data_IF_210877658129
#
_entry.id   IF_210877658129
#
_cell.length_a   1.000
_cell.length_b   1.000
_cell.length_c   1.000
_cell.angle_alpha   90.00
_cell.angle_beta   90.00
_cell.angle_gamma   90.00
#
_symmetry.space_group_name_H-M   'P 1'
#
loop_
_entity.id
_entity.type
_entity.pdbx_description
1 polymer ?
#
# COMPACT_ATOMS: atom_id res chain seq x y z
N UNK A 1 -10.12 19.36 1.89
CA UNK A 1 -8.92 18.93 1.31
C UNK A 1 -9.00 17.84 1.01
N UNK A 2 -8.37 16.79 0.05
CA UNK A 2 -7.78 15.43 0.14
C UNK A 2 -6.52 15.07 0.57
N UNK A 3 -5.93 14.15 0.82
CA UNK A 3 -4.62 13.80 1.46
C UNK A 3 -4.70 12.24 0.83
N UNK A 4 -3.19 12.28 0.37
CA UNK A 4 -2.56 10.41 0.46
C UNK A 4 -1.62 10.41 1.27
N UNK A 5 -2.29 9.31 2.51
CA UNK A 5 -1.27 8.72 3.15
C UNK A 5 -0.46 7.53 3.14
N UNK A 6 0.69 7.59 2.43
CA UNK A 6 1.27 6.26 1.81
C UNK A 6 2.30 5.51 3.54
N UNK A 7 1.91 3.98 3.09
CA UNK A 7 2.36 2.97 4.42
C UNK A 7 3.51 2.58 3.49
N UNK A 8 4.54 2.85 4.32
CA UNK A 8 6.33 2.47 3.52
C UNK A 8 6.34 1.63 4.75
N UNK A 9 7.51 0.27 4.44
CA UNK A 9 8.13 -0.49 5.75
C UNK A 9 8.53 -1.78 4.59
N UNK A 10 9.47 -1.88 5.29
CA UNK A 10 10.55 -3.26 4.47
C UNK A 10 9.40 -4.37 4.65
N UNK A 11 9.01 -5.44 3.95
CA UNK A 11 8.08 -6.50 3.61
C UNK A 11 8.05 -7.79 4.92
N UNK A 12 9.58 -7.79 5.52
CA UNK A 12 10.37 -8.59 6.19
C UNK A 12 9.88 -8.05 7.83
N UNK A 13 9.11 -6.54 7.86
CA UNK A 13 9.84 -5.97 9.18
C UNK A 13 7.97 -6.74 10.38
N UNK A 14 7.13 -7.28 10.27
CA UNK A 14 6.98 -7.98 10.66
C UNK A 14 5.90 -8.87 10.92
N UNK A 15 5.91 -9.60 12.15
CA UNK A 15 5.67 -10.83 12.44
C UNK A 15 4.55 -11.07 12.04
N UNK A 16 3.85 -12.20 11.90
CA UNK A 16 2.40 -12.72 11.66
C UNK A 16 1.47 -12.00 12.65
N UNK A 17 2.06 -12.00 13.82
CA UNK A 17 0.62 -11.40 15.14
C UNK A 17 0.67 -9.91 14.92
N UNK A 18 2.02 -9.05 14.74
CA UNK A 18 1.84 -7.82 14.58
C UNK A 18 1.07 -7.32 13.58
N UNK A 19 1.58 -7.76 12.31
CA UNK A 19 0.69 -7.72 11.12
C UNK A 19 -0.77 -7.52 11.33
N UNK A 20 -1.09 -8.80 12.00
CA UNK A 20 -2.97 -9.35 12.55
C UNK A 20 -3.42 -7.79 13.64
N UNK A 21 -2.19 -7.38 14.03
CA UNK A 21 -2.93 -6.40 15.92
C UNK A 21 -2.98 -4.97 14.47
N UNK A 22 -2.12 -4.98 14.03
CA UNK A 22 -2.05 -3.83 12.89
C UNK A 22 -2.96 -3.43 12.05
N UNK A 23 -3.53 -4.33 11.29
CA UNK A 23 -4.80 -4.59 10.55
C UNK A 23 -5.93 -4.61 11.30
N UNK A 24 -5.89 -4.87 12.71
CA UNK A 24 -7.50 -4.63 13.09
C UNK A 24 -7.49 -3.55 14.16
N UNK A 25 -6.29 -2.39 14.22
CA UNK A 25 -6.42 -1.01 14.62
C UNK A 25 -6.30 -0.45 13.23
N UNK A 26 -6.02 -0.53 12.04
CA UNK A 26 -6.03 0.27 11.51
C UNK A 26 -7.86 0.11 10.25
N UNK A 27 -8.50 -1.17 10.42
CA UNK A 27 -10.20 -1.34 10.57
C UNK A 27 -10.71 -0.43 11.74
N UNK A 28 -10.02 -0.58 12.63
CA UNK A 28 -11.21 0.42 13.42
C UNK A 28 -10.57 2.15 13.62
N UNK A 29 -9.98 2.18 12.86
CA UNK A 29 -9.55 3.88 12.55
C UNK A 29 -10.47 3.83 11.11
N UNK A 30 -10.38 3.21 10.13
CA UNK A 30 -11.36 3.42 9.06
C UNK A 30 -12.87 3.63 9.71
N UNK A 31 -13.05 2.32 10.59
CA UNK A 31 -14.40 3.06 11.08
C UNK A 31 -14.62 4.18 11.63
N UNK A 32 -13.88 4.62 12.33
CA UNK A 32 -14.31 6.00 13.37
C UNK A 32 -13.69 7.17 12.18
N UNK A 33 -13.01 6.97 11.34
CA UNK A 33 -13.18 8.26 9.88
C UNK A 33 -13.88 8.18 9.20
N UNK A 34 -14.48 7.30 8.83
CA UNK A 34 -16.16 7.11 8.20
C UNK A 34 -17.04 7.55 8.83
N UNK A 35 -17.41 7.40 10.62
CA UNK A 35 -18.05 8.18 11.12
C UNK A 35 -17.98 9.45 11.03
N UNK A 36 -16.89 9.85 10.98
CA UNK A 36 -16.49 11.31 11.01
C UNK A 36 -16.54 11.87 9.40
N UNK A 37 -17.04 10.95 8.32
CA UNK A 37 -16.88 11.42 7.19
C UNK A 37 -15.38 12.01 6.60
N UNK A 38 -14.55 11.36 6.83
CA UNK A 38 -13.35 11.73 6.75
C UNK A 38 -12.70 10.94 5.79
N UNK A 39 -13.05 9.76 6.01
CA UNK A 39 -12.67 8.39 5.06
C UNK A 39 -12.88 8.65 3.71
N UNK A 40 -11.67 8.35 2.62
CA UNK A 40 -12.59 8.56 1.38
C UNK A 40 -12.01 6.63 0.51
N UNK A 41 -10.86 6.27 1.13
CA UNK A 41 -10.59 4.93 0.68
C UNK A 41 -9.33 4.46 1.13
N UNK A 42 -8.69 3.20 1.54
CA UNK A 42 -7.95 2.42 2.02
C UNK A 42 -8.00 1.04 1.95
N UNK A 43 -6.29 0.91 1.51
CA UNK A 43 -6.03 -0.43 1.00
C UNK A 43 -4.67 -0.88 1.41
N UNK A 44 -4.67 -2.13 2.22
CA UNK A 44 -3.58 -2.69 2.47
C UNK A 44 -3.13 -3.43 0.71
N UNK A 45 -1.84 -3.86 0.24
CA UNK A 45 -0.87 -3.83 -0.16
C UNK A 45 -0.96 -5.51 -0.52
N UNK A 46 -0.67 -6.30 -1.39
CA UNK A 46 0.16 -7.47 -1.68
C UNK A 46 1.46 -7.09 -1.73
N UNK A 47 2.44 -8.31 -1.54
CA UNK A 47 3.76 -8.06 -1.51
C UNK A 47 4.52 -7.74 -2.96
N UNK A 48 5.12 -6.88 -3.45
CA UNK A 48 6.10 -6.06 -4.28
C UNK A 48 6.11 -8.23 -5.43
N UNK A 49 6.59 -9.08 -5.02
CA UNK A 49 6.27 -10.34 -5.83
C UNK A 49 4.91 -10.26 -6.65
N UNK A 50 3.82 -9.76 -6.13
CA UNK A 50 2.49 -10.00 -7.01
C UNK A 50 2.58 -9.15 -8.20
N UNK A 51 3.29 -7.68 -8.11
CA UNK A 51 3.41 -6.50 -8.66
C UNK A 51 3.95 -6.80 -10.01
N UNK A 52 3.47 -5.96 -10.93
CA UNK A 52 4.00 -5.83 -12.44
C UNK A 52 4.07 -4.66 -12.73
N UNK A 53 5.00 -4.25 -13.69
CA UNK A 53 5.00 -2.92 -13.70
C UNK A 53 5.41 -2.67 -15.38
N UNK A 54 4.54 -1.84 -15.46
CA UNK A 54 4.46 -0.97 -16.94
C UNK A 54 4.91 0.21 -17.06
N UNK A 55 5.61 -0.08 -18.20
CA UNK A 55 6.76 1.52 -19.24
C UNK A 55 6.51 1.53 -20.33
N UNK A 56 5.71 2.57 -20.70
CA UNK A 56 6.03 3.51 -22.28
C UNK A 56 6.79 4.00 -22.33
N UNK A 57 7.48 4.23 -23.39
CA UNK A 57 8.46 4.66 -23.92
C UNK A 57 8.21 4.64 -25.47
N UNK A 58 8.28 6.02 -26.13
CA UNK A 58 8.41 6.31 -27.69
C UNK A 58 6.73 5.58 -28.32
N UNK A 59 5.68 5.13 -27.33
CA UNK A 59 4.81 4.60 -27.73
C UNK A 59 5.28 2.67 -27.76
N UNK A 60 5.87 2.36 -26.97
CA UNK A 60 6.24 1.22 -27.29
C UNK A 60 6.18 0.87 -25.62
N UNK A 61 5.06 -0.24 -25.66
CA UNK A 61 5.01 -0.85 -23.85
C UNK A 61 6.17 -2.22 -23.79
N UNK A 62 6.47 -1.56 -22.52
CA UNK A 62 7.75 -2.82 -21.81
C UNK A 62 6.58 -3.24 -20.55
N UNK A 63 6.61 -4.65 -20.56
CA UNK A 63 5.88 -5.01 -18.88
C UNK A 63 7.21 -5.81 -18.02
N UNK A 64 7.59 -5.64 -16.84
CA UNK A 64 8.28 -6.34 -16.20
C UNK A 64 7.61 -7.16 -15.17
N UNK A 65 7.84 -7.74 -14.03
CA UNK A 65 7.34 -8.60 -12.96
C UNK A 65 8.27 -7.90 -12.06
N UNK A 66 7.57 -7.34 -10.92
CA UNK A 66 7.99 -6.69 -9.70
C UNK A 66 7.86 -5.04 -10.32
N UNK A 67 7.89 -4.43 -8.64
CA UNK A 67 8.13 -2.94 -8.69
C UNK A 67 8.43 -2.12 -9.65
N UNK A 68 7.84 -1.16 -9.53
CA UNK A 68 8.51 -0.29 -10.57
C UNK A 68 10.23 0.15 -10.26
N UNK A 69 11.12 -0.11 -9.28
CA UNK A 69 12.15 -0.12 -8.52
C UNK A 69 12.52 -0.60 -7.20
N UNK A 70 13.82 -1.11 -6.85
CA UNK A 70 13.76 -1.79 -5.74
C UNK A 70 14.24 -0.84 -4.69
N UNK A 71 13.86 -0.76 -3.34
CA UNK A 71 14.06 0.11 -2.19
C UNK A 71 14.32 -0.76 -1.20
N UNK A 72 14.71 -0.38 -0.17
CA UNK A 72 14.80 -0.67 1.03
C UNK A 72 13.38 -0.99 1.93
N UNK A 73 12.58 0.13 1.62
CA UNK A 73 11.19 0.00 2.00
C UNK A 73 10.29 -0.16 0.59
N UNK A 74 9.24 -0.82 1.26
CA UNK A 74 8.42 -1.23 -0.15
C UNK A 74 6.97 -0.35 0.14
N UNK A 75 6.37 -0.02 -0.32
CA UNK A 75 4.55 0.70 -1.05
C UNK A 75 3.94 -0.42 0.11
N UNK A 76 3.22 -0.67 1.32
CA UNK A 76 2.67 -1.73 1.58
C UNK A 76 0.87 -1.33 1.60
N UNK A 77 0.66 -0.62 1.85
CA UNK A 77 -0.43 0.28 1.83
C UNK A 77 -0.81 1.77 1.16
N UNK A 78 -2.30 2.56 1.80
CA UNK A 78 -2.43 3.87 1.63
C UNK A 78 -3.67 3.91 1.98
N UNK A 79 -4.07 5.14 2.97
CA UNK A 79 -5.17 6.08 3.29
C UNK A 79 -5.22 7.11 2.77
N UNK A 80 -6.91 7.83 2.29
CA UNK A 80 -7.23 8.87 1.43
C UNK A 80 -8.38 9.43 2.28
#
# INVERSE_FOLDING_TARGET
MKYMLLIYGAESCWTAAERRECMLESMAICEQLDAEGKWIASSPLHSVSTSTSVRVREGKRQVTDGPFAETTEQLGGYYI
#
